data_IF_435420929548
#
_entry.id   IF_435420929548
#
_cell.length_a   1.000
_cell.length_b   1.000
_cell.length_c   1.000
_cell.angle_alpha   90.00
_cell.angle_beta   90.00
_cell.angle_gamma   90.00
#
_symmetry.space_group_name_H-M   'P 1'
#
loop_
_entity.id
_entity.type
_entity.pdbx_description
1 polymer ?
#
# COMPACT_ATOMS: atom_id res chain seq x y z
N UNK A 1 6.89 13.90 5.92
CA UNK A 1 6.08 12.74 5.77
C UNK A 1 5.90 13.20 4.50
N UNK A 2 5.62 12.03 3.19
CA UNK A 2 5.21 12.32 2.14
C UNK A 2 3.94 11.40 1.44
N UNK A 3 3.48 11.37 2.55
CA UNK A 3 1.71 10.42 2.42
C UNK A 3 0.88 11.55 2.63
N UNK A 4 0.22 11.37 1.61
CA UNK A 4 -1.42 12.73 1.34
C UNK A 4 -2.57 11.43 1.55
N UNK A 5 -3.02 10.55 2.31
CA UNK A 5 -3.80 9.82 2.50
C UNK A 5 -5.27 10.79 3.39
N UNK A 6 -5.69 10.40 3.56
CA UNK A 6 -6.91 11.21 4.44
C UNK A 6 -6.88 10.62 5.87
N UNK A 7 -6.01 11.34 6.76
CA UNK A 7 -5.53 11.12 8.16
C UNK A 7 -7.06 10.54 9.03
N UNK A 8 -8.26 10.91 8.47
CA UNK A 8 -9.27 10.65 9.18
C UNK A 8 -9.48 8.78 8.85
N UNK A 9 -9.00 8.32 8.11
CA UNK A 9 -8.95 7.15 7.63
C UNK A 9 -8.22 6.08 8.35
N UNK A 10 -6.19 6.62 7.85
CA UNK A 10 -5.72 5.93 7.70
C UNK A 10 -4.59 7.10 8.92
N UNK A 11 -3.91 5.96 9.73
CA UNK A 11 -2.94 6.59 10.74
C UNK A 11 -1.48 6.58 10.02
N UNK A 12 -0.82 7.37 10.42
CA UNK A 12 0.80 6.82 10.29
C UNK A 12 1.18 5.93 10.67
N UNK A 13 1.90 5.16 10.15
CA UNK A 13 3.39 4.18 10.67
C UNK A 13 4.33 4.64 11.56
N UNK A 14 4.29 4.53 12.34
CA UNK A 14 5.47 4.63 13.65
C UNK A 14 6.38 4.46 13.64
N UNK A 15 7.24 5.36 13.29
CA UNK A 15 9.35 4.88 12.53
C UNK A 15 9.39 3.92 14.15
N UNK A 16 9.91 2.54 14.39
CA UNK A 16 10.71 2.01 15.06
C UNK A 16 12.00 2.88 15.41
N UNK A 17 12.35 2.69 16.57
CA UNK A 17 13.70 3.23 16.73
C UNK A 17 14.87 2.51 16.27
N UNK A 18 14.59 1.47 15.70
CA UNK A 18 15.50 0.36 15.29
C UNK A 18 16.40 0.73 14.07
N UNK A 19 15.60 1.33 13.46
CA UNK A 19 16.39 1.69 11.98
C UNK A 19 15.57 0.92 10.77
N UNK A 20 15.45 0.81 9.32
CA UNK A 20 15.19 -0.17 8.95
C UNK A 20 16.50 -1.36 8.60
N UNK A 21 15.48 -2.68 9.35
CA UNK A 21 16.75 -3.30 9.29
C UNK A 21 15.75 -4.59 7.87
N UNK A 22 16.63 -4.43 6.75
CA UNK A 22 15.95 -5.29 5.83
C UNK A 22 16.00 -6.91 6.00
N UNK A 23 15.00 -7.39 6.15
CA UNK A 23 15.00 -8.59 6.07
C UNK A 23 13.80 -8.97 5.24
N UNK A 24 14.49 -10.43 4.58
CA UNK A 24 13.96 -11.24 3.21
C UNK A 24 12.17 -10.88 3.16
N UNK A 25 11.30 -11.41 4.65
CA UNK A 25 10.32 -11.04 4.53
C UNK A 25 10.23 -9.91 4.55
N UNK A 26 10.10 -8.58 4.58
CA UNK A 26 9.68 -7.44 4.25
C UNK A 26 10.24 -7.33 2.48
N UNK A 27 11.39 -7.94 1.84
CA UNK A 27 11.69 -7.85 0.73
C UNK A 27 10.50 -8.86 -0.27
N UNK A 28 10.13 -10.11 0.08
CA UNK A 28 9.41 -10.45 -0.29
C UNK A 28 7.49 -9.78 -0.13
N UNK A 29 7.21 -9.06 0.97
CA UNK A 29 6.27 -8.14 0.69
C UNK A 29 6.47 -7.17 -0.06
N UNK A 30 7.28 -6.37 -0.12
CA UNK A 30 7.70 -5.29 -1.31
C UNK A 30 7.35 -5.49 -2.33
N UNK A 31 7.77 -6.62 -2.89
CA UNK A 31 8.31 -7.30 -3.96
C UNK A 31 5.87 -7.59 -4.56
N UNK A 32 5.69 -8.48 -3.50
CA UNK A 32 4.17 -8.96 -3.71
C UNK A 32 3.49 -7.38 -3.56
N UNK A 33 3.50 -6.71 -2.98
CA UNK A 33 3.04 -5.49 -2.95
C UNK A 33 3.01 -4.64 -4.76
N UNK A 34 4.58 -4.72 -5.44
CA UNK A 34 4.51 -4.08 -6.52
C UNK A 34 4.09 -5.27 -7.66
N UNK A 35 4.33 -6.22 -7.68
CA UNK A 35 3.61 -6.95 -8.94
C UNK A 35 2.55 -7.29 -8.49
N UNK A 36 1.72 -7.13 -8.07
CA UNK A 36 0.23 -7.21 -7.23
C UNK A 36 0.12 -9.01 -7.23
N UNK A 37 -1.25 -9.13 -6.76
CA UNK A 37 -1.32 -10.31 -6.04
C UNK A 37 -2.70 -11.29 -7.03
N UNK A 38 -2.70 -10.68 -8.15
CA UNK A 38 -3.92 -10.85 -9.00
C UNK A 38 -3.33 -12.63 -9.54
N UNK A 39 -4.08 -13.67 -10.08
CA UNK A 39 -3.58 -14.56 -11.39
C UNK A 39 -3.56 -13.64 -12.95
N UNK A 40 -2.41 -14.10 -13.19
CA UNK A 40 -2.11 -13.45 -14.29
C UNK A 40 -2.82 -13.48 -15.58
N UNK A 41 -4.17 -13.90 -15.34
CA UNK A 41 -5.04 -14.10 -16.50
C UNK A 41 -6.34 -13.81 -16.90
N UNK A 42 -6.44 -11.79 -16.45
CA UNK A 42 -7.61 -11.19 -17.27
C UNK A 42 -6.76 -10.28 -18.18
N UNK A 43 -6.92 -10.58 -19.59
CA UNK A 43 -6.73 -9.36 -20.46
C UNK A 43 -7.97 -8.24 -20.43
N UNK A 44 -6.91 -7.53 -19.89
CA UNK A 44 -7.88 -6.34 -20.01
C UNK A 44 -8.14 -6.01 -21.21
N UNK A 45 -9.24 -5.37 -21.88
CA UNK A 45 -10.21 -5.37 -23.13
C UNK A 45 -9.83 -4.18 -23.57
N UNK A 46 -8.47 -3.12 -23.51
CA UNK A 46 -8.55 -1.73 -24.09
C UNK A 46 -7.37 -1.86 -24.21
N UNK A 47 -6.47 -0.70 -25.36
CA UNK A 47 -5.28 -1.14 -25.87
C UNK A 47 -4.18 -0.26 -24.40
N UNK A 48 -5.11 0.71 -24.28
CA UNK A 48 -4.70 1.97 -23.67
C UNK A 48 -4.18 1.48 -22.09
N UNK A 49 -5.30 0.58 -21.56
CA UNK A 49 -4.81 -0.20 -20.16
C UNK A 49 -4.15 -0.94 -20.11
N UNK A 50 -3.37 -1.65 -20.67
CA UNK A 50 -2.34 -2.44 -21.25
C UNK A 50 -0.86 -2.17 -20.28
N UNK A 51 -0.81 -0.60 -20.28
CA UNK A 51 0.03 0.11 -19.47
C UNK A 51 -0.08 -0.33 -17.94
N UNK A 52 -1.41 -0.24 -17.30
CA UNK A 52 -2.21 -0.25 -15.97
C UNK A 52 -1.60 -1.55 -15.00
N UNK A 53 -1.71 -1.21 -13.93
CA UNK A 53 -1.05 -2.46 -13.01
C UNK A 53 -1.95 -3.69 -12.87
N UNK A 54 -1.76 -5.17 -13.36
CA UNK A 54 -2.53 -5.91 -13.76
C UNK A 54 -3.57 -6.38 -13.01
N UNK A 55 -3.07 -5.76 -11.33
CA UNK A 55 -4.51 -5.83 -10.58
C UNK A 55 -4.41 -4.82 -9.36
N UNK A 56 -5.79 -3.66 -9.73
CA UNK A 56 -5.68 -2.97 -8.79
C UNK A 56 -6.41 -3.01 -7.23
N UNK A 57 -6.32 -4.35 -6.80
CA UNK A 57 -6.45 -4.71 -5.37
C UNK A 57 -6.15 -5.41 -5.24
N UNK A 58 -5.50 -6.21 -4.10
CA UNK A 58 -5.05 -7.12 -3.19
C UNK A 58 -4.71 -6.94 -2.28
N UNK A 59 -5.13 -8.48 -1.26
CA UNK A 59 -5.11 -8.79 0.20
C UNK A 59 -4.39 -9.91 0.35
N UNK A 60 -3.34 -9.03 1.38
CA UNK A 60 -2.11 -10.08 1.47
C UNK A 60 -2.17 -10.33 2.75
N UNK A 61 -1.25 -11.60 3.35
CA UNK A 61 -1.05 -11.69 4.92
C UNK A 61 0.13 -11.53 5.26
N UNK A 62 0.62 -11.58 6.27
CA UNK A 62 2.07 -11.62 6.85
C UNK A 62 1.75 -11.97 8.14
N UNK A 63 2.10 -13.04 8.97
CA UNK A 63 1.96 -12.99 10.39
C UNK A 63 2.92 -12.35 11.47
N UNK A 64 3.92 -11.64 11.05
CA UNK A 64 4.90 -10.58 11.62
C UNK A 64 4.55 -9.05 11.49
N UNK A 65 3.83 -8.43 12.24
CA UNK A 65 2.79 -7.28 12.28
C UNK A 65 4.20 -5.86 11.82
N UNK A 66 5.79 -6.45 12.38
CA UNK A 66 6.51 -5.62 12.41
C UNK A 66 7.17 -6.03 11.07
N UNK A 67 7.11 -6.55 9.78
CA UNK A 67 7.44 -6.77 8.69
C UNK A 67 6.32 -5.75 8.00
N UNK A 68 4.97 -5.84 8.03
CA UNK A 68 4.05 -5.28 7.61
C UNK A 68 4.63 -3.68 7.85
N UNK A 69 4.66 -3.00 9.08
CA UNK A 69 5.19 -2.06 8.90
C UNK A 69 6.32 -1.76 8.74
N UNK A 70 7.08 -2.30 8.13
CA UNK A 70 8.36 -1.65 8.00
C UNK A 70 8.76 -2.21 6.38
N UNK A 71 7.68 -2.63 5.46
CA UNK A 71 7.50 -2.64 4.73
C UNK A 71 6.75 -1.60 4.13
N UNK A 72 5.64 -1.26 4.82
CA UNK A 72 4.75 0.11 4.61
C UNK A 72 5.76 1.54 4.82
N UNK A 73 6.76 1.88 5.38
CA UNK A 73 7.63 2.50 5.69
C UNK A 73 8.92 3.13 4.61
N UNK A 74 8.61 1.41 4.23
CA UNK A 74 9.44 1.62 2.95
C UNK A 74 8.88 1.82 1.62
N UNK A 75 7.36 1.50 1.37
CA UNK A 75 7.16 2.11 0.39
C UNK A 75 6.97 3.72 0.21
N UNK A 76 6.10 4.35 1.83
CA UNK A 76 6.11 6.00 1.86
C UNK A 76 6.84 6.87 1.97
N UNK A 77 7.83 5.99 1.63
CA UNK A 77 9.41 7.05 1.59
C UNK A 77 10.24 7.65 2.80
N UNK A 78 9.00 7.53 3.91
CA UNK A 78 9.29 7.61 4.94
C UNK A 78 10.80 7.96 5.83
N UNK A 79 11.23 6.29 5.65
CA UNK A 79 12.70 6.61 5.83
C UNK A 79 13.78 6.92 4.79
N UNK A 80 12.96 7.21 3.33
CA UNK A 80 14.23 7.73 2.68
C UNK A 80 14.44 9.68 3.35
N UNK A 81 13.01 9.92 3.80
CA UNK A 81 13.15 11.29 4.43
C UNK A 81 14.20 11.59 5.37
N UNK A 82 13.87 10.28 6.29
CA UNK A 82 14.66 10.25 7.96
C UNK A 82 15.88 10.83 7.29
N UNK A 83 16.35 9.64 6.13
CA UNK A 83 18.08 9.64 6.31
C UNK A 83 18.31 10.89 5.46
N UNK A 84 17.41 11.05 4.68
CA UNK A 84 18.21 12.65 3.79
C UNK A 84 18.85 13.86 4.76
N UNK A 85 20.20 13.63 4.34
CA UNK A 85 21.10 14.69 4.82
C UNK A 85 21.33 15.92 4.80
N UNK A 86 19.78 16.21 4.17
CA UNK A 86 19.75 17.55 4.26
C UNK A 86 18.68 18.64 3.35
N UNK A 87 18.09 19.65 3.31
CA UNK A 87 16.66 20.18 2.83
C UNK A 87 17.21 20.38 1.53
N UNK A 88 17.64 19.99 0.62
CA UNK A 88 17.84 19.85 -0.69
C UNK A 88 17.11 18.28 -1.29
N UNK A 89 17.88 17.51 -0.22
CA UNK A 89 17.61 15.78 -0.56
C UNK A 89 16.07 15.41 -0.28
N UNK A 90 15.52 16.42 0.88
CA UNK A 90 14.61 16.23 1.36
C UNK A 90 13.00 16.55 0.35
N UNK A 91 13.60 18.00 -0.08
CA UNK A 91 12.60 18.54 -1.01
C UNK A 91 12.72 17.93 -2.71
N UNK A 92 13.89 17.46 -2.74
CA UNK A 92 13.95 16.51 -4.11
C UNK A 92 13.11 15.18 -3.82
N UNK A 93 12.61 14.80 -2.87
CA UNK A 93 11.97 13.67 -2.81
C UNK A 93 10.58 14.03 -2.93
N UNK A 94 10.29 15.63 -1.88
CA UNK A 94 8.75 15.84 -2.13
C UNK A 94 8.18 16.50 -3.56
N UNK A 95 9.47 16.60 -4.80
CA UNK A 95 8.95 16.73 -5.96
C UNK A 95 9.07 15.99 -6.81
N UNK A 96 9.58 14.83 -6.26
CA UNK A 96 8.93 13.58 -7.01
C UNK A 96 8.31 12.93 -6.78
N UNK A 97 7.44 13.63 -5.17
CA UNK A 97 6.35 12.58 -4.75
C UNK A 97 4.95 13.19 -5.40
N UNK A 98 5.37 14.63 -5.50
CA UNK A 98 4.48 15.45 -6.29
C UNK A 98 4.48 15.53 -7.61
N UNK A 99 5.50 14.74 -8.28
CA UNK A 99 5.20 14.77 -10.37
C UNK A 99 4.45 13.07 -10.49
N UNK A 100 4.70 12.39 -9.36
CA UNK A 100 3.61 11.33 -9.44
C UNK A 100 2.33 11.46 -9.46
N UNK A 101 2.07 12.53 -8.20
CA UNK A 101 0.32 12.78 -8.29
C UNK A 101 -0.22 13.30 -9.44
N UNK A 102 0.76 14.62 -10.35
CA UNK A 102 0.31 15.13 -11.43
C UNK A 102 0.60 13.83 -12.50
N UNK A 103 1.45 12.75 -12.61
CA UNK A 103 1.36 12.18 -13.64
C UNK A 103 0.86 10.87 -13.26
N UNK A 104 -0.57 11.14 -12.90
CA UNK A 104 -1.81 10.05 -12.58
C UNK A 104 -1.84 8.91 -13.85
N UNK A 105 -1.50 9.08 -14.95
CA UNK A 105 -1.93 8.67 -16.57
C UNK A 105 -0.43 7.73 -16.93
N UNK A 106 0.53 8.27 -15.97
CA UNK A 106 1.73 7.56 -15.81
C UNK A 106 1.52 5.91 -15.57
N UNK A 107 2.13 4.93 -15.87
CA UNK A 107 2.51 3.44 -15.61
C UNK A 107 3.31 3.77 -13.84
N UNK A 108 2.96 2.91 -12.88
CA UNK A 108 3.71 2.95 -11.81
C UNK A 108 4.89 2.41 -11.84
N UNK A 109 6.06 3.29 -11.67
CA UNK A 109 7.17 2.54 -11.37
C UNK A 109 7.57 2.14 -10.21
N UNK A 110 8.35 1.11 -10.18
CA UNK A 110 9.07 0.22 -9.01
C UNK A 110 9.68 1.60 -7.75
N UNK A 111 10.49 2.96 -8.10
CA UNK A 111 10.79 3.83 -7.32
C UNK A 111 10.06 4.93 -7.31
N UNK A 112 8.68 4.84 -7.32
CA UNK A 112 7.34 5.52 -7.28
C UNK A 112 7.05 5.57 -5.54
N UNK A 113 6.89 6.27 -5.07
CA UNK A 113 6.20 6.67 -3.69
C UNK A 113 4.74 5.98 -3.48
N UNK A 114 4.78 5.62 -2.40
CA UNK A 114 3.27 4.77 -2.07
C UNK A 114 2.54 5.90 -1.24
N UNK A 115 1.20 6.04 -1.04
CA UNK A 115 0.98 6.64 0.37
C UNK A 115 0.75 4.71 1.32
N UNK A 116 1.24 4.99 2.47
CA UNK A 116 1.41 3.97 3.67
C UNK A 116 0.43 3.97 4.70
N UNK A 117 -0.32 3.26 4.96
CA UNK A 117 -0.99 3.67 6.59
C UNK A 117 -1.48 2.47 7.52
N UNK A 118 -1.64 2.81 8.58
CA UNK A 118 -2.43 1.95 9.15
C UNK A 118 -3.72 2.18 9.88
N UNK A 119 -4.65 1.41 8.97
CA UNK A 119 -6.58 1.50 9.42
C UNK A 119 -6.72 0.89 10.87
N UNK A 120 -7.09 2.15 11.94
CA UNK A 120 -7.08 1.34 13.17
C UNK A 120 -8.37 0.17 12.96
N UNK A 121 -9.36 0.82 12.30
CA UNK A 121 -10.23 -0.32 12.20
C UNK A 121 -10.60 -0.31 10.78
N UNK A 122 -11.31 -1.50 10.18
CA UNK A 122 -11.54 -1.82 8.53
C UNK A 122 -12.76 -0.93 8.44
N UNK A 123 -13.89 -0.61 9.02
CA UNK A 123 -14.94 0.21 8.74
C UNK A 123 -14.60 1.62 8.57
N UNK A 124 -13.02 1.99 9.04
CA UNK A 124 -12.85 3.53 8.52
C UNK A 124 -12.31 3.71 7.07
N UNK A 125 -12.15 2.45 6.60
CA UNK A 125 -12.16 2.49 5.38
C UNK A 125 -13.32 2.11 3.96
N UNK A 126 -14.16 2.73 4.20
CA UNK A 126 -15.65 2.86 3.63
C UNK A 126 -15.47 3.84 2.58
N UNK A 127 -15.64 3.69 1.85
CA UNK A 127 -15.56 5.02 0.51
C UNK A 127 -13.91 5.46 0.52
N UNK A 128 -13.35 4.95 1.05
CA UNK A 128 -11.64 5.20 0.65
C UNK A 128 -11.49 5.74 -1.00
N UNK A 129 -10.80 6.04 -1.05
CA UNK A 129 -10.68 6.37 -2.46
C UNK A 129 -9.03 6.51 -3.09
N UNK A 130 -8.22 6.03 -3.49
CA UNK A 130 -6.77 6.21 -3.20
C UNK A 130 -6.21 7.36 -4.27
N UNK A 131 -5.33 8.38 -3.78
CA UNK A 131 -4.69 9.50 -4.77
C UNK A 131 -3.65 9.14 -5.15
N UNK A 132 -2.80 7.90 -4.59
CA UNK A 132 -1.95 7.06 -4.75
C UNK A 132 -1.70 5.65 -4.83
N UNK A 133 -0.64 4.82 -5.11
CA UNK A 133 -0.48 3.62 -4.95
C UNK A 133 -0.71 3.72 -3.47
N UNK A 134 -1.31 2.82 -2.47
CA UNK A 134 -1.40 2.93 -1.29
C UNK A 134 -1.40 1.49 -0.38
N UNK A 135 -0.30 1.32 0.49
CA UNK A 135 -0.59 0.22 1.57
C UNK A 135 -0.97 0.39 2.56
N UNK A 136 -2.16 -0.73 2.69
CA UNK A 136 -2.69 -0.60 4.18
C UNK A 136 -2.37 -1.23 4.95
N UNK A 137 -2.04 -1.21 6.55
CA UNK A 137 -2.13 -2.48 7.59
C UNK A 137 -2.87 -2.35 8.30
N UNK A 138 -3.59 -3.59 7.90
CA UNK A 138 -4.53 -3.70 9.05
C UNK A 138 -4.33 -5.12 10.17
N UNK A 139 -4.27 -4.90 11.38
CA UNK A 139 -4.11 -5.78 12.63
C UNK A 139 -5.25 -6.95 12.59
N UNK A 140 -5.32 -7.97 12.18
CA UNK A 140 -5.75 -9.51 12.18
C UNK A 140 -7.11 -9.27 13.20
N UNK A 141 -6.48 -8.76 14.57
CA UNK A 141 -7.33 -8.94 15.69
C UNK A 141 -8.81 -7.94 15.74
N UNK A 142 -8.46 -6.80 14.46
CA UNK A 142 -9.28 -5.81 14.51
C UNK A 142 -10.16 -6.32 12.85
N UNK A 143 -10.23 -7.56 12.85
CA UNK A 143 -11.18 -7.55 11.65
C UNK A 143 -12.00 -8.71 11.82
N UNK A 144 -13.19 -7.74 11.67
CA UNK A 144 -14.16 -8.74 11.86
C UNK A 144 -15.62 -9.04 10.55
N UNK A 145 -16.46 -9.63 10.58
CA UNK A 145 -17.35 -9.83 9.46
C UNK A 145 -17.67 -8.27 8.83
N UNK A 146 -17.87 -7.31 9.69
CA UNK A 146 -18.33 -5.83 8.87
C UNK A 146 -16.85 -5.52 8.05
N UNK A 147 -15.57 -5.61 8.62
CA UNK A 147 -14.25 -5.52 8.22
C UNK A 147 -14.36 -6.23 6.55
N UNK A 148 -14.15 -7.51 6.88
CA UNK A 148 -14.57 -8.09 5.70
C UNK A 148 -15.34 -7.76 3.95
N UNK A 149 -16.78 -7.26 5.10
CA UNK A 149 -17.55 -6.89 3.71
C UNK A 149 -17.44 -5.45 3.50
N UNK A 150 -16.56 -4.31 3.97
CA UNK A 150 -15.68 -3.50 3.57
C UNK A 150 -14.58 -3.59 2.46
N UNK A 151 -13.72 -4.93 2.73
CA UNK A 151 -12.41 -4.98 1.78
C UNK A 151 -13.08 -5.53 0.09
N UNK A 152 -14.57 -6.10 0.87
CA UNK A 152 -14.92 -6.70 -0.31
C UNK A 152 -15.88 -5.96 -1.52
N UNK A 153 -16.37 -4.69 -0.77
CA UNK A 153 -16.72 -3.58 -1.49
C UNK A 153 -15.44 -2.89 -1.95
N UNK A 154 -14.28 -2.78 -1.37
CA UNK A 154 -13.06 -1.86 -1.93
C UNK A 154 -12.77 -2.59 -3.45
N UNK A 155 -12.62 -4.05 -2.83
CA UNK A 155 -11.96 -5.16 -4.11
C UNK A 155 -12.74 -4.79 -5.36
N UNK A 156 -14.53 -4.81 -4.96
CA UNK A 156 -15.58 -4.33 -6.41
C UNK A 156 -14.86 -2.69 -6.73
N UNK A 157 -15.09 -1.83 -6.38
CA UNK A 157 -14.43 -0.23 -6.09
C UNK A 157 -13.24 -0.22 -7.14
N UNK A 158 -12.13 -0.90 -6.49
CA UNK A 158 -11.06 -1.21 -6.87
C UNK A 158 -10.74 -0.66 -8.76
N UNK A 159 -11.76 -1.55 -9.55
CA UNK A 159 -11.25 -1.37 -10.97
C UNK A 159 -11.67 0.00 -11.41
N UNK A 160 -12.42 1.33 -10.79
CA UNK A 160 -12.86 2.29 -11.13
C UNK A 160 -11.32 3.21 -10.90
N UNK A 161 -10.75 2.78 -10.01
CA UNK A 161 -9.30 3.32 -9.51
C UNK A 161 -8.24 3.61 -10.60
N UNK A 162 -7.68 4.64 -10.56
CA UNK A 162 -6.05 5.13 -11.24
C UNK A 162 -4.79 4.45 -10.71
N UNK A 163 -5.03 3.95 -9.22
CA UNK A 163 -4.42 3.45 -8.70
C UNK A 163 -4.36 2.25 -8.29
N UNK A 164 -3.35 1.34 -7.89
CA UNK A 164 -3.32 0.01 -6.77
C UNK A 164 -3.78 0.36 -5.18
N UNK A 165 -4.20 -0.54 -4.39
CA UNK A 165 -4.20 -0.63 -3.49
C UNK A 165 -4.08 -1.77 -3.13
N UNK A 166 -3.41 -2.02 -2.10
CA UNK A 166 -2.79 -3.56 -0.76
C UNK A 166 -3.42 -3.63 0.47
N UNK A 167 -3.70 -4.49 0.40
CA UNK A 167 -4.17 -4.62 2.29
C UNK A 167 -3.20 -5.56 2.71
N UNK A 168 -2.21 -4.86 3.77
CA UNK A 168 -1.64 -6.39 4.34
C UNK A 168 -2.66 -6.37 6.13
N UNK A 169 -3.01 -7.91 5.81
CA UNK A 169 -3.36 -7.82 7.37
C UNK A 169 -2.32 -8.74 7.50
N UNK A 170 -1.63 -8.06 9.05
CA UNK A 170 -0.56 -8.29 9.96
C UNK A 170 -1.07 -9.27 11.08
N UNK A 171 -0.27 -10.42 11.72
CA UNK A 171 -0.76 -10.69 12.83
C UNK A 171 -1.63 -12.11 12.47
N UNK A 172 -1.95 -12.82 13.33
CA UNK A 172 -3.24 -13.55 13.32
C UNK A 172 -3.25 -14.73 12.74
N UNK A 173 -4.48 -15.55 12.20
CA UNK A 173 -4.40 -17.03 11.44
C UNK A 173 -4.75 -15.91 10.14
N UNK A 174 -4.33 -16.58 8.77
CA UNK A 174 -4.50 -16.62 7.43
C UNK A 174 -6.11 -16.45 6.83
N UNK A 175 -6.27 -15.50 6.88
CA UNK A 175 -7.49 -15.43 6.34
C UNK A 175 -7.93 -15.75 4.92
N UNK A 176 -9.49 -16.41 4.83
CA UNK A 176 -9.58 -17.46 3.27
C UNK A 176 -9.45 -16.23 2.01
N UNK A 177 -9.62 -15.66 2.43
CA UNK A 177 -9.23 -14.11 1.36
C UNK A 177 -8.02 -13.93 0.81
N UNK A 178 -7.20 -13.76 2.03
CA UNK A 178 -5.75 -13.07 1.89
C UNK A 178 -4.80 -14.14 1.34
N UNK A 179 -3.79 -13.72 0.73
CA UNK A 179 -3.06 -14.50 0.05
C UNK A 179 -1.51 -14.48 1.03
N UNK A 180 -1.01 -15.40 1.28
CA UNK A 180 -0.23 -15.80 2.32
C UNK A 180 1.29 -14.58 1.32
N UNK A 181 2.62 -14.15 2.25
CA UNK A 181 3.70 -13.27 1.64
C UNK A 181 5.07 -14.19 2.25
#
# INVERSE_FOLDING_TARGET
>A
MLSRFDAARLAPVPLPADGPRHCEATARLLAACRLGAGPATRPLAMPWAAARIEWPFGVLHVADAAVARRAALLLDGSWAMADAGGTAARLALRARALAVDLAWWRPLQPSDAWDAGVAPRPAALAGFVPRRATLIVLDAATLDEAGVRVLGQLEQQAWAWPRAVRVVVAGGPLPPFARPV
#
